data_IF_865650715241
#
_entry.id   IF_865650715241
#
_cell.length_a   1.000
_cell.length_b   1.000
_cell.length_c   1.000
_cell.angle_alpha   90.00
_cell.angle_beta   90.00
_cell.angle_gamma   90.00
#
_symmetry.space_group_name_H-M   'P 1'
#
loop_
_entity.id
_entity.type
_entity.pdbx_description
1 polymer ?
#
# COMPACT_ATOMS: atom_id res chain seq x y z
N UNK A 1 6.64 -4.08 4.41
CA UNK A 1 5.97 -3.07 3.34
C UNK A 1 4.93 -2.50 2.89
N UNK A 2 4.92 -1.22 1.85
CA UNK A 2 3.62 -0.01 2.46
C UNK A 2 3.00 -0.49 0.91
N UNK A 3 1.70 -1.08 1.35
CA UNK A 3 0.64 -1.30 -0.08
C UNK A 3 -0.43 -0.39 0.44
N UNK A 4 -1.93 -0.83 -0.58
CA UNK A 4 -2.72 0.56 -0.60
C UNK A 4 -4.07 -0.98 -0.72
N UNK A 5 -5.14 -0.66 -0.02
CA UNK A 5 -6.35 -1.37 -0.19
C UNK A 5 -6.52 -1.31 -1.78
N UNK A 6 -6.65 -0.26 -2.34
CA UNK A 6 -7.07 -0.52 -4.17
C UNK A 6 -6.39 -1.43 -4.53
N UNK A 7 -5.02 -2.88 -4.39
CA UNK A 7 -5.35 -3.80 -5.17
C UNK A 7 -6.32 -4.68 -5.27
N UNK A 8 -7.59 -4.34 -4.32
CA UNK A 8 -8.41 -5.17 -4.45
C UNK A 8 -9.33 -4.53 -5.87
N UNK A 9 -9.13 -3.50 -6.30
CA UNK A 9 -9.87 -3.28 -7.64
C UNK A 9 -9.29 -3.40 -9.11
N UNK A 10 -7.95 -4.62 -8.70
CA UNK A 10 -7.46 -5.56 -9.78
C UNK A 10 -7.76 -6.67 -9.60
N UNK A 11 -8.45 -7.52 -10.40
CA UNK A 11 -9.03 -9.32 -10.47
C UNK A 11 -7.64 -9.90 -10.33
N UNK A 12 -6.65 -9.93 -11.38
CA UNK A 12 -5.71 -10.59 -11.04
C UNK A 12 -4.56 -9.53 -11.31
N UNK A 13 -3.13 -10.20 -11.17
CA UNK A 13 -1.99 -9.66 -11.88
C UNK A 13 -1.31 -10.24 -13.58
N UNK A 14 -1.15 -9.55 -14.45
CA UNK A 14 -0.73 -10.13 -15.58
C UNK A 14 0.72 -10.01 -15.50
N UNK A 15 1.40 -11.08 -16.27
CA UNK A 15 2.88 -11.51 -15.73
C UNK A 15 3.52 -11.62 -17.15
N UNK A 16 2.79 -11.11 -18.32
CA UNK A 16 3.29 -10.82 -19.81
C UNK A 16 3.17 -9.11 -20.32
N UNK A 17 2.60 -8.73 -18.94
CA UNK A 17 2.62 -7.71 -19.18
C UNK A 17 2.36 -6.85 -17.83
N UNK A 18 3.56 -6.91 -17.21
CA UNK A 18 3.74 -6.89 -15.68
C UNK A 18 3.82 -5.42 -15.94
N UNK A 19 4.78 -4.39 -16.55
CA UNK A 19 4.57 -2.80 -16.64
C UNK A 19 3.07 -2.32 -16.95
N UNK A 20 2.18 -2.97 -17.51
CA UNK A 20 1.10 -1.98 -17.88
C UNK A 20 1.10 -1.09 -19.31
N UNK A 21 1.68 -2.01 -19.98
CA UNK A 21 2.17 -1.00 -21.35
C UNK A 21 0.98 -0.88 -22.27
N UNK A 22 0.14 -1.90 -22.34
CA UNK A 22 -0.49 -2.42 -23.00
C UNK A 22 -2.14 -1.16 -22.24
N UNK A 23 -2.28 -0.13 -23.23
CA UNK A 23 -3.71 0.47 -22.50
C UNK A 23 -3.54 1.12 -21.14
N UNK A 24 -2.68 1.76 -20.81
CA UNK A 24 -2.23 2.17 -19.56
C UNK A 24 -3.44 3.29 -19.07
N UNK A 25 -3.85 2.87 -17.91
CA UNK A 25 -4.70 3.35 -16.90
C UNK A 25 -3.99 3.87 -15.51
N UNK A 26 -4.21 5.10 -15.39
CA UNK A 26 -3.14 5.47 -14.36
C UNK A 26 -3.68 4.62 -12.39
N UNK A 27 -4.65 4.99 -12.16
CA UNK A 27 -5.26 3.96 -10.74
C UNK A 27 -5.25 2.17 -11.28
N UNK A 28 -5.53 1.62 -12.22
CA UNK A 28 -5.36 0.57 -12.84
C UNK A 28 -3.93 0.19 -12.23
N UNK A 29 -3.19 0.68 -13.39
CA UNK A 29 -1.42 0.75 -12.90
C UNK A 29 -1.05 1.00 -11.47
N UNK A 30 -1.45 1.70 -11.19
CA UNK A 30 -1.17 2.00 -9.84
C UNK A 30 -1.90 0.67 -8.61
N UNK A 31 -2.88 0.18 -8.54
CA UNK A 31 -3.67 -0.82 -8.21
C UNK A 31 -2.92 -2.20 -8.60
N UNK A 32 -2.36 -2.48 -9.62
CA UNK A 32 -1.59 -3.29 -9.86
C UNK A 32 -0.10 -3.37 -9.40
N UNK A 33 0.38 -1.83 -9.37
CA UNK A 33 1.65 -2.18 -8.38
C UNK A 33 1.54 -2.19 -7.26
N UNK A 34 0.52 -2.54 -6.23
CA UNK A 34 0.15 -2.53 -5.24
C UNK A 34 -0.20 -3.86 -5.03
N UNK A 35 -0.84 -4.26 -6.21
CA UNK A 35 -1.04 -6.19 -6.03
C UNK A 35 0.16 -6.81 -6.07
N UNK A 36 1.16 -6.25 -7.00
CA UNK A 36 2.23 -7.15 -6.72
C UNK A 36 3.05 -6.98 -5.72
N UNK A 37 3.11 -5.81 -5.24
CA UNK A 37 3.65 -5.58 -3.68
C UNK A 37 3.08 -6.80 -2.70
N UNK A 38 1.92 -6.88 -2.96
CA UNK A 38 1.23 -8.09 -2.11
C UNK A 38 2.00 -9.40 -2.21
N UNK A 39 1.84 -9.55 -3.71
CA UNK A 39 2.34 -11.13 -4.09
C UNK A 39 3.92 -11.32 -3.68
N UNK A 40 4.53 -9.74 -3.84
CA UNK A 40 6.38 -10.05 -3.78
C UNK A 40 6.24 -10.28 -2.14
N UNK A 41 5.53 -9.65 -1.18
CA UNK A 41 5.72 -10.15 0.38
C UNK A 41 5.00 -11.40 0.47
N UNK A 42 4.36 -12.33 0.44
CA UNK A 42 4.11 -13.24 0.45
C UNK A 42 4.88 -14.25 -0.38
N UNK A 43 5.57 -14.45 -1.27
CA UNK A 43 6.24 -15.20 -2.04
C UNK A 43 7.62 -14.93 -0.80
N UNK A 44 8.16 -13.60 -0.67
CA UNK A 44 9.23 -13.16 0.54
C UNK A 44 9.76 -13.63 1.54
N UNK A 45 7.96 -14.26 2.13
CA UNK A 45 8.11 -14.44 3.72
C UNK A 45 7.79 -16.05 3.43
N UNK A 46 7.31 -16.91 2.29
CA UNK A 46 6.96 -17.97 1.82
C UNK A 46 8.92 -18.29 1.98
N UNK A 47 9.77 -17.84 1.38
CA UNK A 47 10.99 -18.12 1.00
C UNK A 47 11.71 -18.19 2.15
N UNK A 48 11.81 -16.97 2.66
CA UNK A 48 12.34 -17.01 4.13
C UNK A 48 11.49 -17.27 5.45
N UNK A 49 10.91 -18.40 5.43
CA UNK A 49 10.43 -19.23 6.41
C UNK A 49 10.84 -20.84 6.07
N UNK A 50 11.38 -20.87 4.66
CA UNK A 50 11.69 -21.73 3.90
C UNK A 50 13.30 -21.95 4.40
N UNK A 51 14.08 -20.82 4.28
CA UNK A 51 15.40 -20.49 5.13
C UNK A 51 15.56 -20.90 6.27
N UNK A 52 14.50 -20.61 6.80
CA UNK A 52 14.00 -20.76 8.42
C UNK A 52 15.46 -19.46 8.61
N UNK A 53 15.11 -18.48 8.03
CA UNK A 53 15.85 -17.05 8.59
C UNK A 53 14.78 -16.36 9.28
N UNK A 54 15.48 -15.41 10.27
CA UNK A 54 14.43 -15.25 11.73
C UNK A 54 13.76 -13.39 11.30
N UNK A 55 13.58 -13.65 9.86
CA UNK A 55 13.11 -12.37 9.40
C UNK A 55 11.14 -12.23 9.05
N UNK A 56 10.79 -11.04 9.78
CA UNK A 56 9.25 -11.66 9.71
C UNK A 56 8.85 -10.38 8.39
N UNK A 57 8.14 -11.08 7.13
CA UNK A 57 7.49 -10.35 6.60
C UNK A 57 6.16 -9.87 6.28
N UNK A 58 5.92 -8.19 6.67
CA UNK A 58 4.41 -7.67 7.08
C UNK A 58 4.23 -6.51 5.61
N UNK A 59 3.25 -6.31 5.27
CA UNK A 59 2.43 -5.65 4.54
C UNK A 59 1.78 -4.80 4.96
N UNK A 60 1.73 -3.50 5.34
CA UNK A 60 0.95 -2.19 5.64
C UNK A 60 -0.07 -1.41 5.05
N UNK A 61 -0.99 -1.05 5.04
CA UNK A 61 -1.97 -0.50 4.66
C UNK A 61 -2.09 0.97 5.91
N UNK A 62 -1.63 2.38 5.16
CA UNK A 62 -1.19 3.04 6.09
C UNK A 62 -2.62 3.96 6.37
N UNK A 63 -3.64 4.00 5.34
CA UNK A 63 -5.36 4.60 5.59
C UNK A 63 -5.02 5.64 4.22
N UNK A 64 -5.80 6.29 4.70
CA UNK A 64 -6.00 7.71 3.06
C UNK A 64 -5.23 8.55 3.31
N UNK A 65 -4.06 8.65 3.32
CA UNK A 65 -3.21 9.95 4.46
C UNK A 65 -3.11 11.28 3.64
N UNK A 66 -2.88 12.12 4.27
CA UNK A 66 -2.80 13.46 3.54
C UNK A 66 -1.49 13.59 2.89
N UNK A 67 -1.28 13.60 1.29
CA UNK A 67 0.20 13.70 1.01
C UNK A 67 0.09 13.73 -0.31
N UNK A 68 1.35 14.54 -0.87
CA UNK A 68 1.13 14.63 -2.54
C UNK A 68 1.30 14.27 -3.08
N UNK A 69 0.46 12.74 -3.16
CA UNK A 69 0.56 11.52 -4.43
C UNK A 69 -0.54 11.73 -5.75
N UNK A 70 -0.41 13.30 -5.77
CA UNK A 70 -1.66 13.51 -7.00
C UNK A 70 -0.92 14.52 -7.86
N UNK A 71 0.28 14.79 -6.93
CA UNK A 71 1.46 15.98 -7.36
C UNK A 71 1.55 16.27 -9.09
N UNK A 72 1.94 14.72 -9.48
CA UNK A 72 2.14 14.60 -10.85
C UNK A 72 1.14 14.22 -12.02
N UNK A 73 -0.10 14.04 -11.49
CA UNK A 73 -1.15 13.73 -12.44
C UNK A 73 -1.67 15.01 -13.01
N UNK A 74 -2.41 14.57 -14.03
CA UNK A 74 -3.16 15.93 -15.14
C UNK A 74 -3.89 16.85 -14.33
N UNK A 75 -3.73 18.02 -14.86
CA UNK A 75 -4.09 19.53 -14.22
C UNK A 75 -5.27 19.33 -13.90
N UNK A 76 -6.25 18.70 -14.64
CA UNK A 76 -8.05 18.57 -14.39
C UNK A 76 -7.88 17.72 -12.43
N UNK A 77 -7.23 16.95 -12.65
CA UNK A 77 -7.18 15.69 -11.37
C UNK A 77 -6.85 16.23 -10.25
N UNK A 78 -5.61 17.51 -10.15
CA UNK A 78 -4.93 18.17 -9.43
C UNK A 78 -6.28 19.26 -8.89
N UNK A 79 -6.86 19.83 -10.35
CA UNK A 79 -7.74 21.08 -9.63
C UNK A 79 -9.24 20.50 -8.72
N UNK A 80 -9.55 18.62 -9.47
CA UNK A 80 -10.40 18.47 -8.61
C UNK A 80 -9.71 17.86 -7.08
N UNK A 81 -8.79 17.55 -6.90
CA UNK A 81 -7.90 17.31 -5.75
C UNK A 81 -7.81 18.29 -4.72
N UNK A 82 -7.61 19.59 -5.27
CA UNK A 82 -7.69 21.06 -4.73
C UNK A 82 -9.37 21.38 -4.39
N UNK A 83 -9.99 21.41 -5.14
CA UNK A 83 -11.41 21.34 -4.80
C UNK A 83 -11.86 20.79 -4.09
N UNK A 84 -11.43 19.63 -3.94
CA UNK A 84 -12.78 18.64 -2.85
C UNK A 84 -11.49 18.42 -1.57
N UNK A 85 -10.52 19.68 -1.79
CA UNK A 85 -8.95 19.33 -0.42
C UNK A 85 -9.57 19.56 1.10
N UNK A 86 -10.96 20.40 1.15
CA UNK A 86 -11.46 20.78 2.28
C UNK A 86 -12.30 19.60 3.26
N UNK A 87 -13.14 18.99 2.22
CA UNK A 87 -13.37 17.50 2.24
C UNK A 87 -12.79 16.42 2.64
N UNK A 88 -11.51 16.53 1.82
CA UNK A 88 -10.48 15.57 2.11
C UNK A 88 -9.76 15.75 3.49
N UNK A 89 -9.57 17.01 4.17
CA UNK A 89 -9.01 18.01 5.47
C UNK A 89 -9.18 16.74 6.43
N UNK A 90 -10.81 16.62 6.58
CA UNK A 90 -11.09 16.16 7.65
C UNK A 90 -11.06 14.46 7.22
N UNK A 91 -11.52 13.71 6.29
CA UNK A 91 -11.70 12.29 6.05
C UNK A 91 -10.39 11.34 6.13
N UNK A 92 -8.56 12.42 6.00
CA UNK A 92 -7.76 11.78 5.58
C UNK A 92 -6.80 12.07 6.80
N UNK A 93 -6.50 10.52 7.04
CA UNK A 93 -5.42 10.91 8.23
C UNK A 93 -3.94 11.92 7.86
N UNK A 94 -3.75 12.47 9.15
CA UNK A 94 -2.54 13.24 8.66
C UNK A 94 -1.18 12.32 8.47
N UNK A 95 -0.13 12.64 8.00
CA UNK A 95 1.40 11.93 7.98
C UNK A 95 1.93 11.22 9.52
N UNK A 96 1.30 11.73 10.67
CA UNK A 96 1.82 11.36 11.50
C UNK A 96 0.95 10.30 11.86
N UNK A 97 -0.41 10.18 11.68
CA UNK A 97 -1.80 9.82 12.07
C UNK A 97 -1.12 7.96 11.18
N UNK A 98 -0.94 8.63 9.73
CA UNK A 98 -0.68 6.81 8.73
C UNK A 98 0.57 6.29 9.03
N UNK A 99 1.54 6.90 9.51
CA UNK A 99 2.57 6.78 9.98
C UNK A 99 2.58 5.27 10.98
N UNK A 100 1.35 5.53 11.73
CA UNK A 100 1.33 4.13 13.16
C UNK A 100 1.50 2.85 12.74
N UNK A 101 0.60 2.63 11.77
CA UNK A 101 0.32 1.19 11.32
C UNK A 101 1.79 0.35 11.00
N UNK A 102 2.36 1.85 10.12
CA UNK A 102 4.33 1.21 9.57
C UNK A 102 5.46 1.04 11.02
N UNK A 103 4.68 1.64 12.31
CA UNK A 103 6.10 1.95 12.89
C UNK A 103 5.16 0.50 13.86
N UNK A 104 4.14 0.59 14.14
CA UNK A 104 3.51 -0.84 14.85
C UNK A 104 3.90 -2.30 14.53
N UNK A 105 4.06 -2.23 12.96
CA UNK A 105 4.43 -3.67 12.11
C UNK A 105 6.35 -3.72 12.39
N UNK A 106 6.87 -2.49 12.62
CA UNK A 106 8.48 -2.43 12.72
C UNK A 106 8.54 -2.89 14.14
N UNK A 107 7.99 -2.59 14.87
CA UNK A 107 8.24 -2.27 16.22
C UNK A 107 7.65 -2.93 17.57
N UNK A 108 6.51 -3.59 17.10
CA UNK A 108 5.26 -4.46 18.16
C UNK A 108 5.69 -5.20 18.28
N UNK A 109 6.13 -5.92 19.72
CA UNK A 109 6.46 -7.07 19.84
C UNK A 109 5.26 -8.19 20.05
N UNK A 110 4.00 -7.85 19.63
CA UNK A 110 3.03 -8.65 19.45
C UNK A 110 3.26 -9.52 17.80
N UNK A 111 3.80 -8.91 17.31
CA UNK A 111 4.46 -9.59 15.90
C UNK A 111 5.18 -10.43 15.92
N UNK A 112 6.05 -10.58 16.72
CA UNK A 112 6.80 -11.64 17.44
C UNK A 112 6.57 -13.25 16.69
N UNK A 113 7.41 -13.54 15.55
CA UNK A 113 6.97 -14.99 15.04
C UNK A 113 6.12 -15.14 14.58
N UNK A 114 5.93 -13.86 13.72
CA UNK A 114 4.62 -13.26 12.96
C UNK A 114 4.82 -13.19 11.35
N UNK A 115 4.51 -13.77 10.22
CA UNK A 115 4.99 -13.38 9.15
C UNK A 115 3.90 -13.64 8.32
N UNK A 116 3.91 -13.03 7.04
CA UNK A 116 2.82 -13.00 5.45
C UNK A 116 1.43 -12.58 6.85
N UNK A 117 1.72 -11.48 7.13
CA UNK A 117 0.78 -10.40 7.78
C UNK A 117 0.63 -8.86 6.49
N UNK A 118 -1.27 -9.15 6.44
CA UNK A 118 -1.32 -7.38 5.98
C UNK A 118 -2.19 -6.33 6.69
N UNK A 119 -1.25 -5.87 7.46
CA UNK A 119 -2.14 -4.42 8.24
C UNK A 119 -2.55 -3.85 8.43
N UNK A 120 -3.89 -3.62 8.56
CA UNK A 120 -5.02 -2.53 8.04
C UNK A 120 -5.53 -1.50 9.47
N UNK A 121 -5.06 -0.42 8.97
CA UNK A 121 -5.88 0.81 10.33
C UNK A 121 -5.47 0.38 11.93
N UNK A 122 -4.32 0.09 11.96
CA UNK A 122 -4.12 -0.10 13.29
C UNK A 122 -4.00 1.38 14.08
N UNK A 123 -4.58 1.41 15.19
CA UNK A 123 -4.66 2.70 15.82
C UNK A 123 -4.17 2.96 17.27
N UNK A 124 -3.51 3.78 17.98
CA UNK A 124 -2.93 3.43 19.72
C UNK A 124 -3.95 2.79 20.26
#
# INVERSE_FOLDING_TARGET
NVSTSLYHATKSFDFEDPQTEKGYEMFKAYSKSKLAQVLFQRHLARALAEARAPVAVVAVHPGMVRTEITRNMHWLMRLGDLVTHPIWMVLRKSPAQGAFTTLHAATSPKLNGHSDLYLEHCAA
#
